data_IF_200862429660
#
_entry.id   IF_200862429660
#
_cell.length_a   1.000
_cell.length_b   1.000
_cell.length_c   1.000
_cell.angle_alpha   90.00
_cell.angle_beta   90.00
_cell.angle_gamma   90.00
#
_symmetry.space_group_name_H-M   'P 1'
#
loop_
_entity.id
_entity.type
_entity.pdbx_description
1 polymer ?
#
# COMPACT_ATOMS: atom_id res chain seq x y z
N UNK A 1 7.44 -16.42 9.21
CA UNK A 1 6.97 -15.79 7.56
C UNK A 1 5.91 -14.17 7.55
N UNK A 2 4.97 -14.91 7.45
CA UNK A 2 3.58 -13.81 7.63
C UNK A 2 3.89 -12.48 8.39
N UNK A 3 4.58 -12.32 9.42
CA UNK A 3 4.76 -11.08 10.15
C UNK A 3 5.35 -10.45 9.37
N UNK A 4 5.97 -10.56 8.31
CA UNK A 4 6.60 -9.48 7.23
C UNK A 4 5.64 -8.92 6.09
N UNK A 5 4.62 -9.94 6.30
CA UNK A 5 3.62 -9.31 4.96
C UNK A 5 2.43 -8.79 5.89
N UNK A 6 2.16 -9.25 7.05
CA UNK A 6 0.96 -8.83 7.41
C UNK A 6 1.11 -8.40 9.16
N UNK A 7 0.05 -7.06 8.72
CA UNK A 7 0.40 -6.03 10.18
C UNK A 7 -1.20 -6.00 11.12
N UNK A 8 -1.17 -6.15 12.07
CA UNK A 8 -2.52 -5.99 12.76
C UNK A 8 -2.45 -4.70 13.12
N UNK A 9 -1.83 -3.32 13.08
CA UNK A 9 -1.74 -2.27 13.22
C UNK A 9 -1.70 -1.49 11.26
N UNK A 10 -2.82 -0.66 11.29
CA UNK A 10 -3.43 -0.26 9.39
C UNK A 10 -1.78 1.01 9.72
N UNK A 11 -1.30 1.42 10.65
CA UNK A 11 -0.42 2.51 10.32
C UNK A 11 0.91 1.40 10.10
N UNK A 12 1.21 0.39 10.36
CA UNK A 12 2.25 0.12 9.93
C UNK A 12 2.53 -0.80 8.79
N UNK A 13 1.03 -1.36 8.65
CA UNK A 13 0.82 -1.77 7.03
C UNK A 13 1.28 -1.20 6.18
N UNK A 14 0.48 0.48 5.86
CA UNK A 14 0.74 1.42 5.51
C UNK A 14 2.10 2.05 4.99
N UNK A 15 3.12 1.87 6.16
CA UNK A 15 4.30 2.19 6.65
C UNK A 15 5.23 1.00 5.44
N UNK A 16 4.90 0.07 5.92
CA UNK A 16 5.86 -1.25 5.04
C UNK A 16 5.21 -1.24 3.57
N UNK A 17 3.94 -0.65 2.84
CA UNK A 17 3.92 -0.73 1.91
C UNK A 17 4.86 0.81 0.64
N UNK A 18 4.64 1.73 1.62
CA UNK A 18 5.75 2.78 1.47
C UNK A 18 7.21 2.37 1.44
N UNK A 19 7.28 1.56 2.14
CA UNK A 19 9.52 1.36 2.23
C UNK A 19 9.29 0.16 1.00
N UNK A 20 8.28 -0.96 0.66
CA UNK A 20 8.17 -1.66 -0.43
C UNK A 20 8.42 -0.82 -2.00
N UNK A 21 7.62 0.40 -1.91
CA UNK A 21 7.90 1.13 -3.16
C UNK A 21 8.84 1.56 -3.34
N UNK A 22 9.52 2.04 -2.07
CA UNK A 22 11.00 2.84 -2.09
C UNK A 22 11.90 1.47 -2.47
N UNK A 23 11.57 0.63 -1.92
CA UNK A 23 12.88 -0.66 -2.36
C UNK A 23 12.75 -0.79 -3.82
N UNK A 24 11.83 -1.04 -3.82
CA UNK A 24 11.59 -1.06 -5.81
C UNK A 24 12.15 0.21 -6.81
N UNK A 25 12.30 1.36 -6.55
CA UNK A 25 13.15 2.23 -6.97
C UNK A 25 14.43 1.90 -6.63
N UNK A 26 14.54 1.37 -5.35
CA UNK A 26 16.47 1.51 -5.34
C UNK A 26 16.75 -0.03 -6.11
N UNK A 27 16.10 -0.50 -6.42
CA UNK A 27 16.41 -1.76 -6.89
C UNK A 27 15.85 -1.29 -9.20
N UNK A 28 16.27 -0.39 -9.02
CA UNK A 28 15.70 0.27 -10.59
C UNK A 28 14.45 0.54 -11.05
N UNK A 29 13.39 0.04 -10.52
CA UNK A 29 12.02 -0.80 -11.13
C UNK A 29 11.61 0.89 -11.03
N UNK A 30 10.34 1.24 -12.38
CA UNK A 30 9.76 2.19 -12.57
C UNK A 30 8.32 2.44 -11.47
N UNK A 31 8.44 3.01 -10.73
CA UNK A 31 7.61 2.85 -9.64
C UNK A 31 6.43 4.17 -9.34
N UNK A 32 5.55 4.38 -9.24
CA UNK A 32 4.98 5.54 -8.50
C UNK A 32 4.06 5.07 -7.31
N UNK A 33 3.70 5.60 -6.70
CA UNK A 33 2.67 5.65 -5.68
C UNK A 33 1.59 6.87 -5.17
N UNK A 34 1.33 7.00 -4.63
CA UNK A 34 -0.05 7.70 -4.20
C UNK A 34 -0.50 7.24 -3.07
N UNK A 35 -0.88 8.19 -1.93
CA UNK A 35 -1.79 8.27 -1.06
C UNK A 35 -2.93 8.89 -0.88
N UNK A 36 -4.16 8.20 -1.23
CA UNK A 36 -5.18 8.36 -0.72
C UNK A 36 -6.32 8.78 0.38
N UNK A 37 -6.01 9.92 0.74
CA UNK A 37 -7.07 9.92 1.83
C UNK A 37 -8.36 10.23 1.99
N UNK A 38 -8.65 9.87 2.58
CA UNK A 38 -10.30 9.23 3.11
C UNK A 38 -11.27 10.42 3.51
N UNK A 39 -10.35 11.42 4.38
CA UNK A 39 -11.05 12.06 5.59
C UNK A 39 -11.43 12.14 6.62
N UNK A 40 -11.46 10.35 6.77
CA UNK A 40 -11.76 9.21 7.96
C UNK A 40 -10.51 9.19 9.11
N UNK A 41 -11.00 8.53 10.34
CA UNK A 41 -10.41 8.39 11.05
C UNK A 41 -10.68 7.15 11.69
N UNK A 42 -9.24 5.76 11.75
CA UNK A 42 -9.26 4.59 12.32
C UNK A 42 -9.31 4.56 13.77
N UNK A 43 -9.55 3.29 14.35
CA UNK A 43 -9.55 3.08 15.92
C UNK A 43 -8.71 4.11 17.12
N UNK A 44 -7.32 4.37 16.17
CA UNK A 44 -6.26 4.99 16.85
C UNK A 44 -6.20 5.90 16.26
N UNK A 45 -6.89 6.96 16.06
CA UNK A 45 -7.64 8.04 15.64
C UNK A 45 -6.89 8.93 14.28
N UNK A 46 -5.63 7.61 13.51
CA UNK A 46 -4.69 7.79 12.54
C UNK A 46 -6.02 8.05 11.44
N UNK A 47 -4.97 9.03 10.13
CA UNK A 47 -5.91 9.09 8.98
C UNK A 47 -5.97 8.08 7.88
N UNK A 48 -7.45 7.75 8.02
CA UNK A 48 -7.52 6.52 6.91
C UNK A 48 -6.85 7.01 5.72
N UNK A 49 -6.40 5.96 4.55
CA UNK A 49 -5.90 6.44 3.69
C UNK A 49 -6.31 5.36 2.65
N UNK A 50 -5.96 5.21 1.27
CA UNK A 50 -5.55 4.35 -0.04
C UNK A 50 -4.43 4.13 -0.65
N UNK A 51 -3.52 3.33 0.19
CA UNK A 51 -1.78 3.53 -0.60
C UNK A 51 -2.37 2.75 -2.29
N UNK A 52 -2.04 3.58 -3.28
CA UNK A 52 -1.84 3.26 -4.41
C UNK A 52 -0.26 2.96 -5.24
N UNK A 53 0.49 1.65 -5.79
CA UNK A 53 1.30 1.63 -6.31
C UNK A 53 0.87 1.14 -7.95
N UNK A 54 2.03 1.67 -8.66
CA UNK A 54 1.64 1.33 -10.38
C UNK A 54 3.31 0.95 -10.41
N UNK A 55 3.41 -0.19 -10.75
CA UNK A 55 4.84 -0.85 -10.81
C UNK A 55 4.87 -0.63 -12.45
N UNK A 56 5.61 -0.43 -13.06
CA UNK A 56 5.75 -0.29 -14.81
C UNK A 56 5.37 1.50 -15.39
N UNK A 57 4.17 0.57 -16.24
CA UNK A 57 3.83 2.05 -17.07
C UNK A 57 2.59 1.39 -17.39
N UNK A 58 1.18 2.29 -17.40
CA UNK A 58 -0.01 2.38 -17.47
C UNK A 58 -0.48 2.33 -19.04
N UNK A 59 0.73 2.53 -19.86
CA UNK A 59 0.49 2.87 -21.39
C UNK A 59 0.59 1.92 -22.22
N UNK A 60 0.93 0.40 -21.30
CA UNK A 60 1.60 -0.62 -21.19
C UNK A 60 0.66 -1.66 -21.97
N UNK A 61 -0.72 -1.11 -22.28
CA UNK A 61 -2.04 -1.59 -22.82
C UNK A 61 -2.32 -3.39 -21.72
N UNK A 62 -1.86 -3.98 -20.71
CA UNK A 62 -1.94 -4.55 -19.95
C UNK A 62 -1.66 -4.67 -18.55
N UNK A 63 -2.66 -4.60 -17.89
CA UNK A 63 -2.64 -3.98 -16.41
C UNK A 63 -2.79 -5.64 -15.81
N UNK A 64 -2.16 -6.10 -14.52
CA UNK A 64 -2.29 -6.84 -13.53
C UNK A 64 -2.63 -5.91 -12.36
N UNK A 65 -4.19 -5.92 -11.77
CA UNK A 65 -4.71 -5.44 -10.85
C UNK A 65 -4.18 -6.53 -9.51
N UNK A 66 -3.70 -5.88 -8.45
CA UNK A 66 -3.79 -6.42 -7.31
C UNK A 66 -4.28 -5.65 -5.96
N UNK A 67 -4.97 -5.93 -5.01
CA UNK A 67 -5.63 -5.66 -3.89
C UNK A 67 -5.58 -6.35 -2.62
N UNK A 68 -5.65 -5.66 -1.74
CA UNK A 68 -6.00 -6.21 -0.38
C UNK A 68 -6.44 -5.22 0.93
N UNK A 69 -6.88 -5.76 1.91
CA UNK A 69 -6.97 -4.70 2.94
C UNK A 69 -9.23 -4.65 2.83
N UNK A 70 -9.72 -5.19 1.91
CA UNK A 70 -11.17 -5.23 1.10
C UNK A 70 -11.61 -5.80 2.68
N UNK A 71 -11.35 -6.89 3.58
CA UNK A 71 -11.75 -6.48 4.77
C UNK A 71 -10.69 -6.46 5.57
N UNK A 72 -10.99 -5.19 6.41
CA UNK A 72 -9.97 -5.01 7.28
C UNK A 72 -9.14 -6.23 8.08
N UNK A 73 -8.43 -5.56 9.10
CA UNK A 73 -7.79 -6.61 10.31
C UNK A 73 -9.40 -6.76 11.32
N UNK A 74 -9.75 -8.15 10.61
CA UNK A 74 -11.07 -8.37 11.96
C UNK A 74 -10.44 -9.14 12.66
N UNK A 75 -10.41 -7.76 13.90
CA UNK A 75 -9.49 -8.57 15.25
C UNK A 75 -10.22 -8.33 16.21
#
# INVERSE_FOLDING_TARGET
MANKWFSKSYSEAAGRFLIGCDLLRENNHNVQNERLFLGLKGPEEEPLAIDVAIVGNLSSGKILLSSSGIHGVEG
#
